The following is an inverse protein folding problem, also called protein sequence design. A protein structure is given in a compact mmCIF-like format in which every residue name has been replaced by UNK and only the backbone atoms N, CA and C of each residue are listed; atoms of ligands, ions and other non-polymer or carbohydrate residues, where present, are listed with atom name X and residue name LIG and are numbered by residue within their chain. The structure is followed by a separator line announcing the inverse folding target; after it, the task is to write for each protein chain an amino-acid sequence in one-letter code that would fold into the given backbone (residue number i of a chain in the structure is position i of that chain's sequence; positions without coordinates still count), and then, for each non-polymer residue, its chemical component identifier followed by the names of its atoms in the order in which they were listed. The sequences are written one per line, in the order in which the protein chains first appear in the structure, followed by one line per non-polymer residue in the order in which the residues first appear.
data_IF_838142675660
#
_entry.id   IF_838142675660
#
_cell.length_a   1.000
_cell.length_b   1.000
_cell.length_c   1.000
_cell.angle_alpha   90.00
_cell.angle_beta   90.00
_cell.angle_gamma   90.00
#
_symmetry.space_group_name_H-M   'P 1'
#
loop_
_entity.id
_entity.type
_entity.pdbx_description
1 polymer ?
#
# COMPACT_ATOMS: atom_id res chain seq x y z
N UNK A 1 -27.96 48.52 -27.10
CA UNK A 1 -27.15 48.09 -26.36
C UNK A 1 -27.01 47.77 -25.16
N UNK A 2 -27.46 48.16 -24.35
CA UNK A 2 -27.50 47.60 -22.46
C UNK A 2 -27.79 45.88 -22.91
N UNK A 3 -28.91 45.70 -23.75
CA UNK A 3 -28.94 43.82 -23.59
C UNK A 3 -27.44 42.91 -23.93
N UNK A 4 -26.62 43.62 -24.90
CA UNK A 4 -25.38 42.82 -25.03
C UNK A 4 -24.38 42.82 -23.75
N UNK A 5 -24.30 44.16 -23.30
CA UNK A 5 -23.59 44.06 -22.29
C UNK A 5 -24.14 43.68 -20.71
N UNK A 6 -24.97 42.91 -21.00
CA UNK A 6 -25.70 42.12 -20.15
C UNK A 6 -25.59 40.57 -20.26
N UNK A 7 -25.64 40.36 -21.57
CA UNK A 7 -25.07 39.19 -21.77
C UNK A 7 -23.70 38.96 -21.66
N UNK A 8 -22.64 39.93 -22.16
CA UNK A 8 -21.18 39.65 -21.83
C UNK A 8 -21.03 39.95 -20.26
N UNK A 9 -21.15 40.51 -19.32
CA UNK A 9 -20.79 40.38 -17.94
C UNK A 9 -21.53 38.75 -17.36
N UNK A 10 -22.83 38.66 -17.79
CA UNK A 10 -22.91 36.90 -17.78
C UNK A 10 -22.59 35.84 -18.23
N UNK A 11 -21.67 35.85 -19.41
CA UNK A 11 -21.08 35.03 -19.94
C UNK A 11 -19.85 35.12 -19.45
N UNK A 12 -18.95 35.93 -18.66
CA UNK A 12 -17.97 36.59 -17.94
C UNK A 12 -18.34 35.52 -16.53
N UNK A 13 -19.05 35.95 -15.60
CA UNK A 13 -19.82 35.77 -14.71
C UNK A 13 -19.93 33.81 -14.60
N UNK A 14 -20.35 33.49 -15.48
CA UNK A 14 -20.90 31.87 -15.39
C UNK A 14 -19.39 31.58 -16.29
N UNK A 15 -18.30 31.51 -16.52
CA UNK A 15 -16.98 31.63 -17.01
C UNK A 15 -16.02 32.10 -15.77
N UNK A 16 -15.79 32.57 -14.72
CA UNK A 16 -15.46 32.86 -13.86
C UNK A 16 -15.69 31.87 -12.45
N UNK A 17 -17.30 31.54 -12.53
CA UNK A 17 -17.53 30.43 -11.86
C UNK A 17 -17.29 29.15 -12.43
N UNK A 18 -17.35 28.60 -13.35
CA UNK A 18 -16.58 27.23 -13.72
C UNK A 18 -15.22 27.21 -13.50
N UNK A 19 -14.27 28.25 -13.40
CA UNK A 19 -13.07 28.55 -13.05
C UNK A 19 -12.99 28.12 -11.74
N UNK A 20 -14.02 28.26 -11.20
CA UNK A 20 -13.57 28.42 -8.95
C UNK A 20 -13.74 26.74 -9.17
N UNK A 21 -14.76 26.36 -9.92
CA UNK A 21 -15.57 24.96 -9.57
C UNK A 21 -13.90 24.18 -9.66
N UNK A 22 -13.50 24.22 -10.60
CA UNK A 22 -12.37 23.68 -11.66
C UNK A 22 -11.20 23.66 -10.72
N UNK A 23 -10.51 25.14 -10.31
CA UNK A 23 -9.66 24.99 -9.10
C UNK A 23 -10.20 24.30 -7.97
N UNK A 24 -11.00 24.63 -7.25
CA UNK A 24 -11.52 23.75 -5.94
C UNK A 24 -11.60 21.94 -6.08
N UNK A 25 -11.69 21.76 -7.58
CA UNK A 25 -11.75 20.17 -7.85
C UNK A 25 -10.40 19.42 -7.74
N UNK A 26 -9.28 20.80 -8.51
CA UNK A 26 -8.08 20.28 -8.73
C UNK A 26 -7.43 20.25 -6.82
N UNK A 27 -7.63 21.09 -6.51
CA UNK A 27 -6.75 21.45 -5.02
C UNK A 27 -7.79 19.94 -3.88
N UNK A 28 -9.02 19.79 -3.80
CA UNK A 28 -9.43 18.25 -3.73
C UNK A 28 -8.26 17.26 -3.86
N UNK A 29 -8.02 17.09 -5.57
CA UNK A 29 -6.99 15.64 -6.14
C UNK A 29 -5.62 15.88 -5.77
N UNK A 30 -5.32 17.86 -5.17
CA UNK A 30 -4.28 17.15 -5.01
C UNK A 30 -3.83 17.17 -3.71
N UNK A 31 -4.72 17.44 -2.26
CA UNK A 31 -4.52 16.60 -1.50
C UNK A 31 -5.04 15.24 -1.14
N UNK A 32 -6.06 14.68 -1.92
CA UNK A 32 -5.94 13.12 -1.73
C UNK A 32 -4.39 12.76 -2.45
N UNK A 33 -4.04 13.33 -3.31
CA UNK A 33 -2.56 12.52 -3.68
C UNK A 33 -1.83 12.55 -3.06
N UNK A 34 -1.30 13.62 -2.08
CA UNK A 34 -0.35 14.37 -1.42
C UNK A 34 -0.42 12.68 -0.23
N UNK A 35 -1.75 12.84 0.58
CA UNK A 35 -2.49 11.99 1.44
C UNK A 35 -1.56 10.55 0.70
N UNK A 36 -2.35 9.81 -0.31
CA UNK A 36 -1.81 8.91 -0.86
C UNK A 36 -0.64 8.47 -1.11
N UNK A 37 0.52 9.40 -1.38
CA UNK A 37 1.99 9.26 -1.41
C UNK A 37 2.27 9.22 0.16
N UNK A 38 1.77 9.90 0.62
CA UNK A 38 2.47 9.77 2.19
C UNK A 38 2.26 8.17 2.57
N UNK A 39 0.99 7.66 2.64
CA UNK A 39 0.24 6.97 3.10
C UNK A 39 1.16 5.40 2.38
N UNK A 40 1.46 5.33 1.18
CA UNK A 40 2.18 4.57 -0.04
C UNK A 40 3.68 4.87 0.96
N UNK A 41 4.20 5.97 0.93
CA UNK A 41 5.88 5.77 1.57
C UNK A 41 5.85 5.09 2.99
N UNK A 42 4.75 5.94 3.83
CA UNK A 42 4.48 4.51 5.15
C UNK A 42 4.28 2.90 4.91
N UNK A 43 3.67 2.74 4.31
CA UNK A 43 3.54 1.08 3.43
C UNK A 43 4.84 0.68 3.56
N UNK A 44 5.63 1.50 2.42
CA UNK A 44 7.06 0.71 2.47
C UNK A 44 8.03 0.90 3.59
N UNK A 45 7.63 1.99 4.25
CA UNK A 45 9.01 1.69 5.43
C UNK A 45 8.15 0.56 6.69
N UNK A 46 7.12 0.41 6.46
CA UNK A 46 6.51 -0.71 7.16
C UNK A 46 7.28 -2.53 7.10
N UNK A 47 7.41 -2.43 5.55
CA UNK A 47 7.52 -3.86 4.41
C UNK A 47 8.71 -3.69 4.86
N UNK A 48 9.80 -2.49 4.98
CA UNK A 48 11.46 -2.94 5.09
C UNK A 48 11.55 -3.09 6.39
N UNK A 49 10.50 -2.80 7.29
CA UNK A 49 11.00 -2.90 8.48
C UNK A 49 10.41 -4.57 8.43
N UNK A 50 9.49 -5.17 8.34
CA UNK A 50 9.14 -6.87 8.37
C UNK A 50 9.72 -7.13 7.82
N UNK A 51 10.43 -6.90 6.58
CA UNK A 51 11.56 -7.99 5.73
C UNK A 51 12.91 -7.88 6.70
N UNK A 52 13.53 -6.85 7.59
CA UNK A 52 13.90 -6.72 8.35
C UNK A 52 14.25 -7.58 9.74
N UNK A 53 12.92 -7.58 10.12
CA UNK A 53 12.62 -8.76 11.25
C UNK A 53 12.57 -10.12 10.73
N UNK A 54 11.79 -10.20 9.64
CA UNK A 54 11.93 -11.83 8.81
C UNK A 54 13.96 -12.40 8.87
N UNK A 55 14.42 -11.26 7.80
CA UNK A 55 15.88 -11.59 8.11
C UNK A 55 16.76 -12.11 8.93
N UNK A 56 16.35 -11.10 10.21
CA UNK A 56 16.98 -11.38 11.37
C UNK A 56 16.74 -12.68 11.88
N UNK A 57 15.48 -13.29 12.04
CA UNK A 57 14.81 -14.73 12.68
C UNK A 57 15.35 -15.64 11.50
N UNK A 58 15.68 -15.58 10.12
CA UNK A 58 16.25 -16.55 9.38
C UNK A 58 17.47 -16.79 9.90
N UNK A 59 18.42 -15.92 10.23
CA UNK A 59 19.96 -15.58 10.83
C UNK A 59 20.04 -16.52 12.03
N UNK A 60 18.88 -16.10 13.28
CA UNK A 60 18.94 -16.96 13.90
C UNK A 60 19.16 -18.32 13.94
N UNK A 61 17.38 -19.13 13.19
CA UNK A 61 17.07 -20.33 12.72
C UNK A 61 18.53 -20.60 12.08
N UNK A 62 19.36 -20.41 11.04
CA UNK A 62 20.58 -20.99 10.52
C UNK A 62 21.54 -21.31 11.40
N UNK A 63 21.58 -20.52 12.66
CA UNK A 63 22.66 -20.53 14.00
C UNK A 63 22.22 -21.37 14.66
N UNK A 64 20.79 -21.76 15.23
CA UNK A 64 20.46 -22.64 15.66
C UNK A 64 20.58 -23.91 14.76
N UNK A 65 20.36 -24.63 13.49
CA UNK A 65 20.61 -25.45 13.02
C UNK A 65 22.17 -25.90 12.68
N UNK A 66 22.74 -25.02 12.65
CA UNK A 66 23.79 -25.50 12.49
C UNK A 66 24.85 -25.41 13.91
N UNK A 67 24.35 -25.77 15.29
CA UNK A 67 24.51 -25.73 16.26
C UNK A 67 25.67 -24.25 16.78
N UNK A 68 25.61 -23.44 15.85
CA UNK A 68 26.75 -22.03 16.06
C UNK A 68 25.96 -21.39 17.09
N UNK A 69 26.31 -21.75 18.50
CA UNK A 69 26.02 -21.24 19.88
C UNK A 69 26.40 -19.69 20.17
N UNK A 70 27.71 -19.25 19.14
CA UNK A 70 27.83 -18.10 19.42
C UNK A 70 27.15 -17.21 18.72
N UNK A 71 26.48 -17.36 17.66
CA UNK A 71 25.70 -16.64 16.68
C UNK A 71 24.19 -16.57 16.85
N UNK A 72 23.68 -17.87 17.81
CA UNK A 72 22.62 -17.94 18.11
C UNK A 72 22.24 -16.98 19.83
N UNK A 73 23.32 -17.09 20.43
CA UNK A 73 23.45 -16.30 21.53
C UNK A 73 23.29 -14.63 21.17
N UNK A 74 23.93 -14.01 20.40
CA UNK A 74 23.73 -12.91 19.83
C UNK A 74 21.90 -12.51 18.77
N UNK A 75 21.33 -13.72 19.18
CA UNK A 75 19.50 -12.82 18.90
C UNK A 75 18.98 -12.19 20.10
N UNK A 76 18.78 -11.17 19.90
CA UNK A 76 17.61 -10.45 21.07
C UNK A 76 16.38 -10.65 20.90
N UNK A 77 15.66 -11.99 21.24
CA UNK A 77 14.74 -11.98 21.52
C UNK A 77 13.15 -11.15 21.71
N UNK A 78 14.15 -10.26 22.98
CA UNK A 78 13.68 -9.10 23.15
C UNK A 78 13.56 -7.87 22.31
N UNK A 79 14.10 -7.48 21.70
CA UNK A 79 14.33 -6.57 20.76
C UNK A 79 13.22 -7.12 19.55
N UNK A 80 13.03 -8.39 19.39
CA UNK A 80 11.94 -9.04 18.23
C UNK A 80 10.92 -8.93 18.67
N UNK A 81 10.52 -9.46 19.95
CA UNK A 81 9.21 -9.17 20.62
C UNK A 81 8.56 -8.02 20.21
N UNK A 82 9.41 -6.95 21.27
CA UNK A 82 9.18 -5.38 20.95
C UNK A 82 8.89 -5.11 19.49
N UNK A 83 9.72 -5.13 18.45
CA UNK A 83 9.58 -4.70 17.43
C UNK A 83 7.77 -5.44 16.79
N UNK A 84 7.77 -6.82 16.90
CA UNK A 84 6.42 -7.51 16.65
C UNK A 84 4.86 -6.86 17.38
N UNK A 85 5.07 -6.52 19.12
CA UNK A 85 4.48 -5.97 19.21
C UNK A 85 4.24 -4.21 18.95
N UNK A 86 5.37 -3.92 18.35
CA UNK A 86 5.08 -2.30 17.90
C UNK A 86 4.29 -2.63 16.36
N UNK A 87 4.59 -3.45 15.70
CA UNK A 87 3.87 -3.79 14.33
C UNK A 87 2.35 -4.49 14.75
N UNK A 88 2.34 -4.85 15.56
CA UNK A 88 0.37 -5.29 15.87
C UNK A 88 -0.15 -3.35 16.31
N UNK A 89 0.10 -3.07 17.09
CA UNK A 89 -0.17 -1.28 17.47
C UNK A 89 -0.04 -0.77 16.53
N UNK A 90 0.64 -0.66 15.42
CA UNK A 90 0.48 0.59 14.25
C UNK A 90 -0.46 -0.03 13.09
N UNK A 91 -1.37 -1.18 13.49
CA UNK A 91 -2.12 -2.10 11.91
C UNK A 91 -3.60 -1.16 12.23
N UNK A 92 -3.66 -0.68 13.84
CA UNK A 92 -5.25 -0.24 13.84
C UNK A 92 -5.79 1.21 13.78
N UNK A 93 -5.00 1.72 13.00
CA UNK A 93 -5.06 3.32 12.57
C UNK A 93 -4.72 4.12 10.84
N UNK A 94 -5.51 2.96 10.56
CA UNK A 94 -5.42 3.06 8.98
C UNK A 94 -6.52 3.46 8.37
N UNK A 95 -7.93 3.85 9.57
CA UNK A 95 -9.14 4.58 9.47
C UNK A 95 -8.82 5.86 8.60
N UNK A 96 -8.76 5.80 7.23
CA UNK A 96 -9.11 7.08 5.76
C UNK A 96 -10.51 7.46 6.69
N UNK A 97 -10.16 8.91 6.92
CA UNK A 97 -11.22 9.79 7.39
C UNK A 97 -12.38 9.52 6.10
N UNK A 98 -14.05 8.65 6.13
CA UNK A 98 -14.63 8.60 5.53
C UNK A 98 -14.92 9.84 5.54
N UNK A 99 -15.53 10.87 5.32
CA UNK A 99 -16.54 11.65 5.05
C UNK A 99 -16.27 12.59 3.50
N UNK A 100 -16.46 11.39 2.49
CA UNK A 100 -17.27 11.87 1.29
C UNK A 100 -18.30 10.88 0.77
N UNK A 101 -20.00 11.26 1.07
CA UNK A 101 -21.12 10.71 0.47
C UNK A 101 -20.75 10.78 -1.03
N UNK A 102 -20.13 9.38 -1.29
CA UNK A 102 -20.99 8.66 -2.76
C UNK A 102 -19.76 8.64 -4.03
N UNK A 103 -18.88 7.72 -4.20
CA UNK A 103 -19.02 7.00 -4.85
C UNK A 103 -19.25 5.10 -5.21
N UNK A 104 -19.94 4.58 -5.97
CA UNK A 104 -19.56 3.05 -5.52
C UNK A 104 -18.81 2.41 -6.59
N UNK A 105 -17.27 2.24 -6.05
CA UNK A 105 -16.54 1.12 -6.76
C UNK A 105 -15.93 1.13 -5.34
N UNK A 106 -16.66 0.05 -4.97
CA UNK A 106 -15.15 -0.96 -3.74
C UNK A 106 -13.97 -0.99 -4.56
N UNK A 107 -13.27 -0.40 -4.32
CA UNK A 107 -11.47 -1.05 -4.32
C UNK A 107 -11.67 -1.94 -3.25
N UNK A 108 -12.00 -3.27 -3.63
CA UNK A 108 -11.70 -4.08 -3.14
C UNK A 108 -10.02 -4.66 -2.76
N UNK A 109 -9.63 -3.73 -1.56
CA UNK A 109 -9.04 -3.87 -0.96
C UNK A 109 -8.65 -5.43 -0.07
N UNK A 110 -7.69 -5.88 -0.91
CA UNK A 110 -7.70 -7.88 -0.37
C UNK A 110 -7.69 -8.02 0.87
N UNK A 111 -8.58 -8.61 1.68
CA UNK A 111 -8.98 -8.57 2.85
C UNK A 111 -7.90 -9.52 3.19
N UNK A 112 -7.08 -8.90 3.98
CA UNK A 112 -5.99 -9.54 4.89
C UNK A 112 -6.82 -10.55 5.65
N UNK A 113 -5.98 -11.74 5.08
CA UNK A 113 -7.06 -13.61 5.61
C UNK A 113 -6.79 -13.28 7.38
N UNK A 114 -8.21 -13.22 7.75
CA UNK A 114 -8.33 -13.32 9.26
C UNK A 114 -7.37 -14.58 9.94
N UNK A 115 -7.20 -14.16 10.85
CA UNK A 115 -6.30 -14.60 12.38
C UNK A 115 -5.80 -16.39 12.21
N UNK A 116 -6.89 -17.09 11.37
CA UNK A 116 -7.19 -18.30 11.41
C UNK A 116 -7.15 -18.78 10.32
N UNK A 117 -6.03 -17.84 9.32
CA UNK A 117 -5.71 -18.00 7.87
C UNK A 117 -4.00 -17.98 7.52
N UNK A 118 -3.94 -17.24 9.03
CA UNK A 118 -2.24 -17.52 8.90
C UNK A 118 -1.46 -18.58 8.77
N UNK A 119 -2.20 -19.50 9.98
CA UNK A 119 -1.70 -21.12 9.74
C UNK A 119 -1.71 -21.63 8.74
N UNK A 120 -2.46 -21.49 7.91
CA UNK A 120 -2.52 -22.29 6.30
C UNK A 120 -1.23 -21.25 5.11
N UNK A 121 -1.54 -20.55 5.70
CA UNK A 121 -0.22 -20.01 4.87
C UNK A 121 1.20 -20.75 5.30
N UNK A 122 1.53 -20.61 6.61
CA UNK A 122 2.69 -21.44 7.03
C UNK A 122 2.88 -22.85 6.19
N UNK A 123 1.60 -23.62 6.38
CA UNK A 123 1.41 -24.44 6.18
C UNK A 123 1.89 -24.91 4.83
N UNK A 124 1.17 -23.92 3.83
CA UNK A 124 0.96 -23.72 2.31
C UNK A 124 3.05 -23.55 1.86
N UNK A 125 3.53 -22.86 2.55
CA UNK A 125 4.46 -22.60 1.87
C UNK A 125 5.86 -23.66 2.53
N UNK A 126 5.21 -23.93 3.58
CA UNK A 126 6.06 -25.44 4.07
C UNK A 126 6.04 -26.34 2.90
N UNK A 127 4.57 -26.71 2.38
CA UNK A 127 4.45 -27.74 1.74
C UNK A 127 5.03 -27.50 0.11
N UNK A 128 5.51 -26.49 -0.36
CA UNK A 128 5.67 -26.14 -1.86
C UNK A 128 7.03 -26.16 -2.04
N UNK A 129 7.75 -27.33 -1.86
CA UNK A 129 8.78 -27.64 -3.07
C UNK A 129 8.36 -28.51 -3.72
N UNK A 130 9.29 -27.79 -5.23
CA UNK A 130 8.94 -28.19 -6.17
C UNK A 130 8.43 -27.15 -7.03
N UNK A 131 8.37 -26.12 -7.50
CA UNK A 131 8.14 -25.84 -9.33
C UNK A 131 9.46 -25.33 -9.97
N UNK A 132 9.80 -26.31 -10.77
CA UNK A 132 10.65 -26.50 -12.17
C UNK A 132 10.80 -25.87 -12.79
N UNK A 133 11.25 -24.60 -13.33
CA UNK A 133 11.60 -24.13 -14.77
C UNK A 133 10.08 -23.06 -15.36
N UNK A 134 11.02 -21.57 -15.26
CA UNK A 134 10.30 -21.03 -16.18
C UNK A 134 10.80 -20.67 -17.93
N UNK A 135 10.55 -21.54 -18.83
CA UNK A 135 10.76 -21.53 -19.97
C UNK A 135 9.81 -20.64 -20.88
N UNK A 136 9.37 -19.33 -21.70
CA UNK A 136 8.42 -19.05 -22.33
C UNK A 136 8.14 -17.50 -21.73
N UNK A 137 9.05 -16.64 -22.79
CA UNK A 137 8.81 -16.62 -24.78
C UNK A 137 8.19 -14.93 -24.57
N UNK A 138 9.29 -14.11 -24.66
CA UNK A 138 8.21 -12.84 -24.54
C UNK A 138 7.64 -12.59 -26.39
N UNK A 139 6.80 -12.62 -26.34
CA UNK A 139 5.49 -12.54 -27.73
C UNK A 139 5.78 -10.82 -28.08
N UNK A 140 6.00 -10.48 -29.06
CA UNK A 140 5.84 -9.21 -29.74
C UNK A 140 4.55 -8.82 -29.86
N UNK A 141 4.26 -8.26 -29.95
CA UNK A 141 2.91 -7.30 -30.90
C UNK A 141 3.10 -6.51 -31.76
N UNK A 142 3.53 -6.70 -32.79
CA UNK A 142 3.18 -5.74 -34.00
C UNK A 142 2.08 -6.21 -34.49
N UNK A 143 1.32 -5.01 -34.88
CA UNK A 143 0.91 -4.81 -36.46
C UNK A 143 0.17 -3.04 -36.66
N UNK A 144 0.63 -2.56 -37.34
CA UNK A 144 0.19 -1.68 -38.15
C UNK A 144 -0.40 -2.30 -39.47
N UNK A 145 -1.63 -1.69 -40.11
CA UNK A 145 -2.62 -1.84 -40.69
C UNK A 145 -3.49 -0.68 -41.04
#
# INVERSE_FOLDING_TARGET
MEIAVKMEREMKRVMEESLWDDELALEEKVQEHSTLVANKEQMLADMEIKEKLIDNFMVFMEAEENNDLQKAQMFDEKAMMDAVVTMIDTQGNHGGVSDAKGNKDQIEMGQIPNEESIMVIVEAVMGAQAIEGTNGDCGEFSNAA
#
